data_IF_073671885368
#
_entry.id   IF_073671885368
#
_cell.length_a   1.000
_cell.length_b   1.000
_cell.length_c   1.000
_cell.angle_alpha   90.00
_cell.angle_beta   90.00
_cell.angle_gamma   90.00
#
_symmetry.space_group_name_H-M   'P 1'
#
loop_
_entity.id
_entity.type
_entity.pdbx_description
1 polymer ?
#
# COMPACT_ATOMS: atom_id res chain seq x y z
N UNK A 1 -5.85 -22.09 6.38
CA UNK A 1 -5.34 -20.98 6.04
C UNK A 1 -5.83 -19.83 7.06
N UNK A 2 -5.36 -19.44 7.98
CA UNK A 2 -5.59 -18.35 9.12
C UNK A 2 -5.27 -17.08 8.28
N UNK A 3 -6.67 -16.40 7.35
CA UNK A 3 -6.60 -15.06 7.22
C UNK A 3 -6.62 -14.27 7.99
N UNK A 4 -4.97 -13.64 7.88
CA UNK A 4 -4.87 -12.60 9.19
C UNK A 4 -5.89 -11.35 9.71
N UNK A 5 -7.08 -11.64 8.94
CA UNK A 5 -8.02 -10.39 8.84
C UNK A 5 -8.13 -9.10 8.63
N UNK A 6 -6.89 -8.92 7.95
CA UNK A 6 -5.98 -8.08 7.19
C UNK A 6 -6.55 -7.85 5.84
N UNK A 7 -7.87 -7.01 5.58
CA UNK A 7 -8.20 -6.42 4.03
C UNK A 7 -7.11 -5.02 3.38
N UNK A 8 -7.13 -5.13 2.41
CA UNK A 8 -6.68 -3.87 1.56
C UNK A 8 -7.47 -2.70 2.18
N UNK A 9 -7.15 -1.73 1.46
CA UNK A 9 -8.25 -0.49 2.05
C UNK A 9 -9.01 -0.18 1.03
N UNK A 10 -8.44 -0.43 -0.47
CA UNK A 10 -9.06 -0.24 -1.44
C UNK A 10 -8.92 -1.36 -2.45
N UNK A 11 -9.35 -1.53 -3.77
CA UNK A 11 -9.13 -2.66 -4.72
C UNK A 11 -9.84 -2.28 -5.82
N UNK A 12 -8.87 -1.79 -6.91
CA UNK A 12 -9.54 -1.69 -8.32
C UNK A 12 -8.89 -2.48 -9.34
N UNK A 13 -9.82 -2.78 -10.57
CA UNK A 13 -9.98 -3.45 -11.76
C UNK A 13 -8.33 -2.94 -12.56
N UNK A 14 -7.64 -3.90 -13.04
CA UNK A 14 -6.74 -3.54 -14.29
C UNK A 14 -6.46 -4.13 -15.47
N UNK A 15 -6.37 -3.94 -16.60
CA UNK A 15 -5.97 -5.12 -17.78
C UNK A 15 -5.11 -6.00 -16.91
N UNK A 16 -6.19 -7.20 -17.45
CA UNK A 16 -5.54 -8.54 -16.70
C UNK A 16 -5.32 -8.86 -15.28
N UNK A 17 -5.82 -8.24 -14.47
CA UNK A 17 -5.50 -8.17 -13.06
C UNK A 17 -6.27 -7.36 -12.13
N UNK A 18 -6.08 -7.02 -11.03
CA UNK A 18 -6.36 -5.92 -10.31
C UNK A 18 -5.33 -5.31 -9.66
N UNK A 19 -5.45 -3.60 -8.55
CA UNK A 19 -4.46 -3.68 -8.05
C UNK A 19 -5.20 -3.73 -6.55
N UNK A 20 -4.43 -4.07 -5.68
CA UNK A 20 -4.78 -3.74 -3.98
C UNK A 20 -4.19 -2.41 -3.28
N UNK A 21 -4.41 -2.07 -2.72
CA UNK A 21 -4.52 -1.12 -2.35
C UNK A 21 -4.34 -1.00 -0.51
N UNK A 22 -3.06 -0.59 -0.11
CA UNK A 22 -2.63 -1.05 0.84
C UNK A 22 -1.76 0.42 1.82
N UNK A 23 -2.78 1.24 2.75
CA UNK A 23 -2.32 2.71 3.19
C UNK A 23 -1.83 2.18 4.52
N UNK A 24 -0.91 2.57 4.97
CA UNK A 24 -0.34 2.66 6.37
C UNK A 24 -0.41 3.93 6.92
N UNK A 25 0.07 3.75 8.39
CA UNK A 25 -0.30 4.64 9.23
C UNK A 25 0.47 6.30 8.76
N UNK A 26 -0.24 7.36 9.06
CA UNK A 26 -0.23 8.16 8.95
C UNK A 26 0.98 8.87 9.53
N UNK A 27 2.53 9.69 9.08
CA UNK A 27 3.63 9.95 9.55
C UNK A 27 3.84 11.45 9.66
N UNK A 28 3.53 11.88 10.74
CA UNK A 28 3.52 13.29 10.75
C UNK A 28 4.67 13.69 11.14
N UNK A 29 5.45 14.92 10.27
CA UNK A 29 6.97 14.96 10.48
C UNK A 29 6.74 16.80 10.84
N UNK A 30 7.59 16.97 11.56
CA UNK A 30 7.30 19.03 12.25
C UNK A 30 8.94 19.50 12.33
N UNK A 31 9.24 20.38 11.23
CA UNK A 31 10.85 21.13 11.77
C UNK A 31 9.99 22.45 12.30
N UNK A 32 10.42 22.50 13.82
CA UNK A 32 10.20 23.29 14.47
C UNK A 32 10.70 24.45 14.04
N UNK A 33 10.04 26.17 14.52
CA UNK A 33 10.55 26.78 13.86
C UNK A 33 11.85 27.54 14.58
N UNK A 34 12.06 28.31 13.29
CA UNK A 34 13.13 29.06 13.85
C UNK A 34 13.25 30.61 14.33
N UNK A 35 14.27 31.43 14.96
CA UNK A 35 14.10 32.84 14.77
C UNK A 35 13.58 33.53 13.23
N UNK A 36 13.83 33.12 12.13
CA UNK A 36 13.24 33.58 10.38
C UNK A 36 12.57 32.70 9.95
N UNK A 37 11.91 31.18 10.54
CA UNK A 37 11.16 30.35 9.47
C UNK A 37 10.45 29.79 10.59
N UNK A 38 8.98 29.75 10.54
CA UNK A 38 7.94 29.32 11.05
C UNK A 38 7.95 27.97 11.19
N UNK A 39 7.39 27.21 11.93
CA UNK A 39 7.68 25.44 12.39
C UNK A 39 6.27 25.02 11.28
N UNK A 40 7.03 23.93 10.62
CA UNK A 40 6.10 23.62 9.34
C UNK A 40 5.90 22.41 9.82
N UNK A 41 4.98 21.54 10.07
CA UNK A 41 4.18 20.31 9.54
C UNK A 41 3.92 19.94 8.66
N UNK A 42 4.32 18.49 8.37
CA UNK A 42 4.42 17.89 6.87
C UNK A 42 3.60 16.37 7.23
N UNK A 43 2.03 15.71 6.67
CA UNK A 43 2.41 15.00 6.92
C UNK A 43 1.58 13.51 6.03
N UNK A 44 2.82 12.47 5.86
CA UNK A 44 2.48 11.64 4.87
C UNK A 44 2.16 10.32 5.17
N UNK A 45 1.41 9.68 4.13
CA UNK A 45 1.38 7.84 4.96
C UNK A 45 1.58 7.00 3.44
N UNK A 46 2.34 6.14 4.01
CA UNK A 46 3.12 4.98 3.53
C UNK A 46 1.50 4.75 2.26
N UNK A 47 1.69 4.09 1.16
CA UNK A 47 0.90 3.70 -0.04
C UNK A 47 1.98 2.50 -0.52
N UNK A 48 0.87 1.63 -0.61
CA UNK A 48 1.77 -0.12 -0.94
C UNK A 48 0.44 -0.55 -2.13
N UNK A 49 1.08 -0.47 -3.61
CA UNK A 49 0.37 -0.47 -4.31
C UNK A 49 0.61 -2.39 -5.05
N UNK A 50 0.10 -3.06 -4.96
CA UNK A 50 0.12 -4.54 -5.38
C UNK A 50 -0.68 -5.01 -6.46
N UNK A 51 0.10 -5.23 -7.54
CA UNK A 51 -0.91 -5.69 -8.75
C UNK A 51 -0.90 -7.33 -8.56
N UNK A 52 -2.24 -7.45 -9.23
CA UNK A 52 -1.88 -8.99 -8.94
C UNK A 52 -2.96 -9.45 -10.24
N UNK A 53 -3.03 -10.84 -10.87
CA UNK A 53 -3.25 -11.41 -11.90
C UNK A 53 -3.68 -12.75 -11.16
N UNK A 54 -5.17 -13.19 -11.93
CA UNK A 54 -5.48 -14.59 -11.64
C UNK A 54 -4.65 -15.56 -11.72
N UNK A 55 -4.60 -16.55 -10.98
CA UNK A 55 -4.02 -17.50 -11.53
C UNK A 55 -3.99 -18.81 -12.27
N UNK A 56 -3.16 -19.02 -13.32
CA UNK A 56 -3.88 -19.92 -13.83
C UNK A 56 -4.74 -21.26 -13.42
N UNK A 57 -6.09 -21.45 -14.16
CA UNK A 57 -6.64 -22.47 -14.14
C UNK A 57 -7.25 -22.60 -12.37
N UNK A 58 -7.33 -21.31 -11.50
CA UNK A 58 -7.89 -21.50 -10.10
C UNK A 58 -8.99 -20.51 -10.15
N UNK A 59 -10.04 -20.55 -10.01
CA UNK A 59 -11.35 -20.03 -10.07
C UNK A 59 -10.71 -18.78 -8.99
N UNK A 60 -11.17 -17.31 -9.93
CA UNK A 60 -10.87 -16.11 -8.76
C UNK A 60 -12.02 -16.03 -7.38
N UNK A 61 -11.72 -16.41 -6.34
CA UNK A 61 -12.54 -16.05 -5.37
C UNK A 61 -12.09 -15.72 -4.00
N UNK A 62 -10.73 -16.46 -4.03
CA UNK A 62 -10.04 -16.76 -2.32
C UNK A 62 -8.33 -15.96 -2.92
N UNK A 63 -7.66 -15.45 -1.51
CA UNK A 63 -6.50 -14.62 -1.68
C UNK A 63 -5.11 -15.99 -2.76
N UNK A 64 -5.13 -17.26 -2.78
CA UNK A 64 -4.76 -17.99 -3.63
C UNK A 64 -5.20 -18.46 -4.76
N UNK A 65 -6.56 -17.66 -5.27
CA UNK A 65 -6.56 -17.31 -6.47
C UNK A 65 -5.86 -15.90 -7.42
N UNK A 66 -5.06 -15.79 -6.83
CA UNK A 66 -4.12 -14.61 -7.20
C UNK A 66 -2.71 -14.58 -7.13
N UNK A 67 -1.82 -14.31 -8.40
CA UNK A 67 -0.19 -14.48 -8.39
C UNK A 67 -0.21 -12.56 -8.21
N UNK A 68 0.98 -12.09 -7.47
CA UNK A 68 1.58 -10.71 -7.17
C UNK A 68 2.60 -10.40 -8.75
N UNK A 69 2.03 -9.71 -9.50
CA UNK A 69 2.57 -9.46 -10.74
C UNK A 69 3.74 -8.26 -10.48
N UNK A 70 3.58 -7.41 -9.41
CA UNK A 70 4.27 -6.15 -9.11
C UNK A 70 4.10 -5.79 -7.75
N UNK A 71 5.18 -4.47 -7.78
CA UNK A 71 4.34 -4.04 -6.25
C UNK A 71 5.14 -2.30 -6.52
N UNK A 72 4.45 -1.45 -5.92
CA UNK A 72 4.64 -0.11 -5.58
C UNK A 72 4.70 0.32 -4.43
N UNK A 73 5.84 1.49 -4.40
CA UNK A 73 5.81 2.01 -2.61
C UNK A 73 5.25 3.62 -2.97
N UNK A 74 4.41 4.43 -2.31
CA UNK A 74 5.12 5.97 -2.13
C UNK A 74 4.96 6.13 -0.95
N UNK A 75 5.23 7.28 -0.65
CA UNK A 75 5.42 8.44 0.41
C UNK A 75 7.13 6.96 1.72
N UNK A 76 6.33 7.28 3.03
CA UNK A 76 7.63 7.10 3.73
C UNK A 76 7.79 5.67 3.99
N UNK A 77 7.27 4.71 3.15
CA UNK A 77 7.83 3.31 2.90
C UNK A 77 9.15 2.87 3.67
N UNK A 78 9.67 3.58 3.76
CA UNK A 78 11.04 3.24 3.68
C UNK A 78 11.90 1.98 4.67
N UNK A 79 10.98 1.75 5.54
CA UNK A 79 11.93 0.71 6.32
C UNK A 79 11.03 -0.34 6.26
N UNK A 80 9.78 -1.14 5.09
CA UNK A 80 9.07 -1.98 5.12
C UNK A 80 9.84 -2.54 4.27
N UNK A 81 10.53 -4.23 4.73
CA UNK A 81 10.83 -5.47 4.03
C UNK A 81 9.63 -5.61 2.83
N UNK A 82 9.87 -5.83 1.36
CA UNK A 82 9.06 -6.70 0.58
C UNK A 82 9.35 -7.87 0.25
#
# INVERSE_FOLDING_TARGET
MDATGLTPTDAYPITGGKVFVFDGPTVVSTLPATQWTPAVSRAAACRLLISASPAPGVAAGTADSWVITGTTRSGPCQTLPI
#
